data_IF_014873076751
#
_entry.id   IF_014873076751
#
_cell.length_a   1.000
_cell.length_b   1.000
_cell.length_c   1.000
_cell.angle_alpha   90.00
_cell.angle_beta   90.00
_cell.angle_gamma   90.00
#
_symmetry.space_group_name_H-M   'P 1'
#
loop_
_entity.id
_entity.type
_entity.pdbx_description
1 polymer ?
#
# COMPACT_ATOMS: atom_id res chain seq x y z
N UNK A 1 28.76 8.71 22.14
CA UNK A 1 27.04 8.37 22.60
C UNK A 1 26.83 8.65 21.06
N UNK A 2 25.75 7.50 20.42
CA UNK A 2 24.82 7.62 19.53
C UNK A 2 23.51 8.28 19.24
N UNK A 3 24.27 9.70 19.17
CA UNK A 3 23.02 10.44 18.72
C UNK A 3 22.81 10.08 17.34
N UNK A 4 21.68 9.27 17.20
CA UNK A 4 20.93 9.06 16.53
C UNK A 4 19.94 10.17 16.48
N UNK A 5 20.63 11.63 15.83
CA UNK A 5 19.61 12.57 15.36
C UNK A 5 17.92 12.04 14.67
N UNK A 6 16.88 11.92 15.33
CA UNK A 6 16.09 11.48 15.14
C UNK A 6 15.50 12.36 13.93
N UNK A 7 15.89 11.92 12.88
CA UNK A 7 15.19 12.61 11.41
C UNK A 7 13.97 13.35 12.06
N UNK A 8 13.57 14.87 11.27
CA UNK A 8 12.44 15.08 11.51
C UNK A 8 10.94 14.08 10.74
N UNK A 9 10.39 13.76 11.15
CA UNK A 9 9.18 13.16 11.17
C UNK A 9 8.07 13.78 10.60
N UNK A 10 8.08 14.61 9.79
CA UNK A 10 6.87 15.68 9.29
C UNK A 10 7.32 16.14 7.84
N UNK A 11 8.28 15.86 7.19
CA UNK A 11 8.36 16.47 5.90
C UNK A 11 7.89 15.10 4.74
N UNK A 12 6.98 14.50 5.47
CA UNK A 12 6.27 13.75 4.47
C UNK A 12 5.23 14.51 3.84
N UNK A 13 5.41 15.36 3.22
CA UNK A 13 4.39 16.36 2.77
C UNK A 13 4.02 16.40 1.40
N UNK A 14 2.39 15.51 1.54
CA UNK A 14 1.38 15.49 0.06
C UNK A 14 2.10 14.47 -0.72
N UNK A 15 3.48 14.29 -0.65
CA UNK A 15 4.15 13.74 -1.78
C UNK A 15 3.66 11.82 -1.43
N UNK A 16 3.98 11.84 -0.67
CA UNK A 16 3.68 10.55 0.37
C UNK A 16 2.56 10.04 0.28
N UNK A 17 1.56 11.02 0.57
CA UNK A 17 -0.10 10.15 0.33
C UNK A 17 -0.15 10.25 -1.12
N UNK A 18 0.32 10.98 -2.17
CA UNK A 18 0.53 10.89 -3.16
C UNK A 18 0.73 8.88 -3.74
N UNK A 19 2.00 8.76 -3.39
CA UNK A 19 2.29 7.44 -3.28
C UNK A 19 1.63 6.32 -2.73
N UNK A 20 0.84 6.32 -1.78
CA UNK A 20 -0.08 5.78 -0.87
C UNK A 20 -1.10 5.42 -1.71
N UNK A 21 -2.14 6.71 -2.23
CA UNK A 21 -3.21 6.58 -3.00
C UNK A 21 -2.92 5.90 -4.30
N UNK A 22 -1.62 6.04 -4.96
CA UNK A 22 -1.25 5.26 -6.26
C UNK A 22 -1.05 3.67 -5.64
N UNK A 23 -0.63 3.46 -4.83
CA UNK A 23 -0.23 1.96 -4.07
C UNK A 23 -1.88 1.61 -4.42
N UNK A 24 -2.46 1.98 -3.46
CA UNK A 24 -3.87 1.70 -3.28
C UNK A 24 -4.71 1.73 -4.77
N UNK A 25 -4.54 2.20 -5.29
CA UNK A 25 -5.44 2.57 -6.80
C UNK A 25 -4.88 0.89 -7.50
N UNK A 26 -3.34 1.15 -7.15
CA UNK A 26 -2.88 -0.12 -8.01
C UNK A 26 -3.67 -1.80 -7.68
N UNK A 27 -3.57 -1.58 -6.41
CA UNK A 27 -3.71 -2.96 -5.61
C UNK A 27 -5.81 -2.89 -6.11
N UNK A 28 -6.29 -2.13 -6.31
CA UNK A 28 -8.09 -1.85 -6.02
C UNK A 28 -8.02 -2.59 -7.99
N UNK A 29 -6.99 -1.99 -8.69
CA UNK A 29 -7.35 -2.51 -10.40
C UNK A 29 -7.28 -4.16 -10.41
N UNK A 30 -6.73 -4.72 -9.96
CA UNK A 30 -6.54 -6.05 -9.89
C UNK A 30 -6.02 -6.83 -8.82
N UNK A 31 -6.33 -8.23 -7.83
CA UNK A 31 -6.05 -8.74 -6.97
C UNK A 31 -4.25 -9.30 -7.27
N UNK A 32 -3.09 -8.82 -6.58
CA UNK A 32 -2.02 -9.13 -6.67
C UNK A 32 -1.59 -9.87 -5.49
N UNK A 33 -0.22 -10.99 -5.88
CA UNK A 33 0.29 -11.69 -4.59
C UNK A 33 1.30 -10.88 -3.96
N UNK A 34 1.03 -11.05 -2.88
CA UNK A 34 2.48 -10.65 -2.06
C UNK A 34 3.82 -10.12 -2.44
N UNK A 35 3.95 -11.32 -3.32
CA UNK A 35 5.45 -11.32 -4.14
C UNK A 35 5.37 -10.50 -5.16
N UNK A 36 4.70 -10.48 -6.12
CA UNK A 36 4.27 -9.28 -7.24
C UNK A 36 4.09 -7.77 -6.54
N UNK A 37 3.61 -7.57 -5.62
CA UNK A 37 3.60 -6.27 -5.36
C UNK A 37 4.73 -5.71 -4.27
N UNK A 38 5.77 -6.68 -3.15
CA UNK A 38 7.02 -6.49 -3.45
C UNK A 38 7.61 -6.18 -4.14
N UNK A 39 7.82 -6.53 -5.49
CA UNK A 39 8.54 -6.19 -6.96
C UNK A 39 8.59 -5.47 -6.85
N UNK A 40 7.31 -5.29 -7.27
CA UNK A 40 6.55 -3.65 -8.04
C UNK A 40 7.05 -2.21 -7.42
N UNK A 41 6.78 -2.65 -5.79
CA UNK A 41 6.99 -1.91 -4.82
C UNK A 41 8.27 -1.46 -3.51
N UNK A 42 8.56 -2.52 -3.63
CA UNK A 42 9.59 -2.62 -2.56
C UNK A 42 11.82 -1.73 -2.95
N UNK A 43 11.75 -2.25 -4.91
CA UNK A 43 12.81 -1.96 -5.67
C UNK A 43 12.94 -0.61 -5.89
N UNK A 44 11.75 0.51 -5.56
CA UNK A 44 11.84 2.18 -5.53
C UNK A 44 12.14 2.84 -4.55
N UNK A 45 12.59 2.94 -4.10
CA UNK A 45 13.66 3.54 -2.88
C UNK A 45 12.93 4.92 -2.49
N UNK A 46 11.73 5.58 -2.95
CA UNK A 46 10.69 6.38 -1.91
C UNK A 46 9.43 6.01 -2.18
N UNK A 47 9.20 4.81 -2.71
CA UNK A 47 7.64 4.04 -2.49
C UNK A 47 7.35 3.09 -1.93
N UNK A 48 8.84 2.41 -1.25
CA UNK A 48 8.62 1.31 -0.19
C UNK A 48 7.94 2.14 0.97
N UNK A 49 7.90 3.47 1.38
CA UNK A 49 6.71 4.00 2.27
C UNK A 49 5.58 4.06 2.05
N UNK A 50 5.43 3.42 0.91
CA UNK A 50 3.52 3.48 0.40
C UNK A 50 3.04 2.01 0.55
N UNK A 51 3.74 1.01 0.82
CA UNK A 51 3.48 -0.56 1.60
C UNK A 51 3.20 -0.39 3.16
N UNK A 52 4.24 0.02 3.25
CA UNK A 52 4.50 0.44 4.80
C UNK A 52 3.52 1.26 5.66
N UNK A 53 3.03 2.31 4.95
CA UNK A 53 2.15 3.29 5.20
C UNK A 53 0.91 2.42 5.22
N UNK A 54 0.68 1.58 3.92
CA UNK A 54 -0.46 0.90 3.66
C UNK A 54 -1.30 0.20 4.80
N UNK A 55 0.62 -0.70 5.02
CA UNK A 55 0.32 -1.91 6.21
C UNK A 55 0.15 -1.39 7.64
N UNK A 56 0.83 -0.67 7.91
CA UNK A 56 0.91 -0.07 9.42
C UNK A 56 -0.71 1.12 9.41
N UNK A 57 -1.01 1.32 8.32
CA UNK A 57 -2.34 1.90 8.78
C UNK A 57 -3.76 0.84 8.47
N UNK A 58 -3.73 -0.09 8.14
CA UNK A 58 -4.42 -1.42 7.77
C UNK A 58 -5.22 -0.85 6.47
N UNK A 59 -4.77 -0.43 5.88
CA UNK A 59 -5.31 -0.24 4.37
C UNK A 59 -5.68 -1.43 3.49
N UNK A 60 -4.65 -2.30 3.50
CA UNK A 60 -4.51 -3.21 3.01
C UNK A 60 -4.48 -4.74 4.10
N UNK A 61 -4.97 -5.65 3.30
CA UNK A 61 -4.58 -7.08 4.10
C UNK A 61 -4.10 -8.59 3.54
N UNK A 62 -3.73 -9.02 4.20
CA UNK A 62 -3.08 -10.24 3.36
C UNK A 62 -4.49 -11.62 3.04
N UNK A 63 -5.40 -11.52 2.19
CA UNK A 63 -6.24 -13.23 2.08
C UNK A 63 -5.25 -13.86 1.70
N UNK A 64 -5.66 -15.18 1.94
CA UNK A 64 -5.00 -16.44 1.37
C UNK A 64 -5.88 -16.41 0.30
N UNK A 65 -5.45 -17.58 -0.69
CA UNK A 65 -6.32 -17.56 -2.04
C UNK A 65 -6.83 -19.58 -1.75
N UNK A 66 -8.11 -18.51 -1.00
CA UNK A 66 -9.19 -20.07 -0.89
C UNK A 66 -8.83 -21.38 -0.04
N UNK A 67 -8.86 -22.65 -0.58
CA UNK A 67 -8.86 -23.89 0.41
C UNK A 67 -6.89 -24.37 0.13
N UNK A 68 -6.34 -23.74 -1.01
CA UNK A 68 -4.83 -24.17 -0.78
C UNK A 68 -3.98 -23.31 -0.27
N UNK A 69 -3.43 -24.44 1.11
CA UNK A 69 -1.85 -23.64 1.91
C UNK A 69 -1.02 -23.49 1.41
N UNK A 70 -0.78 -24.04 -0.07
CA UNK A 70 0.58 -23.57 -0.85
C UNK A 70 0.55 -22.22 -1.42
N UNK A 71 -0.64 -21.90 -1.68
CA UNK A 71 -0.91 -20.16 -2.25
C UNK A 71 -0.71 -19.10 -1.87
N UNK A 72 -0.29 -17.97 -2.43
CA UNK A 72 0.66 -17.11 -2.21
C UNK A 72 -0.56 -16.31 -1.94
N UNK A 73 -0.53 -15.39 -0.51
CA UNK A 73 -1.32 -14.57 -0.12
C UNK A 73 -1.08 -13.55 -0.60
N UNK A 74 -3.03 -13.08 -1.27
CA UNK A 74 -3.14 -11.98 -1.98
C UNK A 74 -3.16 -10.75 -1.18
N UNK A 75 -2.74 -9.25 -1.54
CA UNK A 75 -3.03 -8.19 -1.48
C UNK A 75 -4.44 -7.68 -1.82
N UNK A 76 -4.71 -7.32 -0.45
CA UNK A 76 -6.51 -6.28 -0.67
C UNK A 76 -6.88 -6.02 -0.24
N UNK A 77 -7.66 -5.13 -0.38
CA UNK A 77 -8.12 -3.36 0.14
C UNK A 77 -8.70 -3.74 1.52
N UNK A 78 -8.15 -3.42 2.59
CA UNK A 78 -9.34 -3.49 3.39
C UNK A 78 -10.89 -2.47 3.03
N UNK A 79 -11.61 -2.40 3.97
CA UNK A 79 -12.82 -1.57 3.78
C UNK A 79 -12.46 -0.24 4.29
N UNK A 80 -11.55 -0.07 4.78
CA UNK A 80 -11.16 1.37 4.87
C UNK A 80 -9.74 2.07 3.83
N UNK A 81 -8.92 1.12 3.29
CA UNK A 81 -8.20 1.38 2.06
C UNK A 81 -9.30 1.80 1.15
N UNK A 82 -10.33 1.21 0.70
CA UNK A 82 -11.40 1.13 -0.02
C UNK A 82 -11.72 2.75 -0.15
N UNK A 83 -12.11 3.00 1.06
CA UNK A 83 -12.73 4.60 1.75
C UNK A 83 -12.12 5.45 1.32
N UNK A 84 -10.74 5.42 1.72
CA UNK A 84 -9.75 6.26 1.47
C UNK A 84 -9.22 6.48 -0.19
N UNK A 85 -9.46 5.35 -0.58
CA UNK A 85 -9.24 5.56 -2.60
C UNK A 85 -10.41 6.08 -3.08
N UNK A 86 -11.56 6.17 -2.49
CA UNK A 86 -12.78 6.42 -2.91
C UNK A 86 -13.11 7.85 -2.38
N UNK A 87 -12.55 8.64 -1.45
CA UNK A 87 -12.39 10.17 -0.85
C UNK A 87 -11.36 11.00 -2.18
N UNK A 88 -10.53 10.15 -2.60
CA UNK A 88 -9.62 10.66 -3.85
C UNK A 88 -9.81 10.71 -5.39
N UNK A 89 -10.97 9.78 -5.80
CA UNK A 89 -11.09 9.83 -7.07
C UNK A 89 -13.05 9.64 -7.24
N UNK A 90 -13.08 10.64 -8.41
CA UNK A 90 -14.21 10.31 -9.30
C UNK A 90 -14.39 9.63 -9.68
N UNK A 91 -15.08 8.33 -10.03
CA UNK A 91 -15.03 7.52 -10.89
C UNK A 91 -14.61 7.19 -12.00
N UNK A 92 -13.48 6.36 -12.99
CA UNK A 92 -13.36 6.54 -14.18
C UNK A 92 -14.76 6.30 -15.30
N UNK A 93 -15.30 7.41 -16.07
CA UNK A 93 -16.69 6.97 -16.62
C UNK A 93 -16.29 5.83 -17.23
N UNK A 94 -17.07 4.51 -17.23
CA UNK A 94 -17.08 3.63 -17.97
C UNK A 94 -17.94 4.14 -19.74
#
# INVERSE_FOLDING_TARGET
>A
MKTHDESPMLEAGVSQIGNLLQFLAWIAERPRTYAQTLDAWRSSCPRLSAWEDATANGLVDLSAPGDDPQAQPVVVLTPKGRKMLSLTCKPPAV
#
